data_IF_826865005356
#
_entry.id   IF_826865005356
#
_cell.length_a   1.000
_cell.length_b   1.000
_cell.length_c   1.000
_cell.angle_alpha   90.00
_cell.angle_beta   90.00
_cell.angle_gamma   90.00
#
_symmetry.space_group_name_H-M   'P 1'
#
loop_
_entity.id
_entity.type
_entity.pdbx_description
1 polymer ?
#
# COMPACT_ATOMS: atom_id res chain seq x y z
N UNK A 1 31.33 9.44 9.47
CA UNK A 1 29.88 10.32 9.97
C UNK A 1 28.80 9.14 9.56
N UNK A 2 28.06 8.81 10.47
CA UNK A 2 26.55 8.38 10.39
C UNK A 2 25.72 9.49 9.11
N UNK A 3 25.23 9.28 8.49
CA UNK A 3 24.52 10.04 7.31
C UNK A 3 23.85 10.81 8.22
N UNK A 4 23.81 12.52 7.63
CA UNK A 4 23.15 13.50 7.99
C UNK A 4 21.65 13.55 7.35
N UNK A 5 20.55 13.33 7.99
CA UNK A 5 19.14 13.28 7.71
C UNK A 5 18.42 14.62 7.15
N UNK A 6 18.94 15.46 7.53
CA UNK A 6 18.48 16.81 7.21
C UNK A 6 20.00 17.54 7.06
N UNK A 7 20.42 18.24 5.63
CA UNK A 7 21.69 18.72 5.86
C UNK A 7 20.98 20.03 5.32
N UNK A 8 20.04 20.51 5.44
CA UNK A 8 19.76 22.01 4.90
C UNK A 8 20.15 22.95 5.94
N UNK A 9 20.92 23.90 6.01
CA UNK A 9 21.96 25.01 6.50
C UNK A 9 23.24 24.28 6.80
N UNK A 10 23.74 23.54 7.03
CA UNK A 10 24.94 22.81 6.73
C UNK A 10 26.17 23.08 5.64
N UNK A 11 27.29 23.51 6.54
CA UNK A 11 28.58 23.96 5.70
C UNK A 11 29.51 22.25 5.00
N UNK A 12 29.74 22.45 3.75
CA UNK A 12 30.35 20.99 3.83
C UNK A 12 31.14 21.54 2.66
N UNK A 13 32.13 20.27 2.05
CA UNK A 13 32.68 20.34 1.07
C UNK A 13 32.56 19.65 0.17
N UNK A 14 31.71 18.42 0.49
CA UNK A 14 30.74 17.35 -0.71
C UNK A 14 29.75 17.00 0.43
N UNK A 15 29.20 16.54 -0.76
CA UNK A 15 27.21 16.44 -0.20
C UNK A 15 27.22 15.18 -1.14
N UNK A 16 26.71 13.72 -0.55
CA UNK A 16 26.84 12.35 -0.60
C UNK A 16 25.45 12.13 -0.60
N UNK A 17 24.39 11.09 -1.50
CA UNK A 17 23.00 11.40 -1.14
C UNK A 17 23.04 9.80 -1.60
N UNK A 18 22.72 8.51 -0.54
CA UNK A 18 21.94 7.55 -1.37
C UNK A 18 20.24 7.66 -1.59
N UNK A 19 20.49 7.27 -2.57
CA UNK A 19 18.44 7.34 -3.03
C UNK A 19 18.15 5.93 -3.49
N UNK A 20 17.12 5.59 -3.23
CA UNK A 20 16.23 4.79 -3.71
C UNK A 20 15.41 4.91 -5.07
N UNK A 21 16.13 4.70 -6.07
CA UNK A 21 15.48 5.09 -7.48
C UNK A 21 15.14 4.39 -8.05
N UNK A 22 13.39 4.59 -8.20
CA UNK A 22 12.43 3.91 -9.07
C UNK A 22 12.67 4.32 -10.53
N UNK A 23 12.37 3.59 -11.29
CA UNK A 23 12.13 3.70 -12.78
C UNK A 23 10.60 3.25 -13.32
N UNK A 24 10.01 3.64 -14.52
CA UNK A 24 8.92 2.85 -15.15
C UNK A 24 8.48 3.06 -16.60
N UNK A 25 8.25 2.28 -17.62
CA UNK A 25 8.17 2.48 -18.66
C UNK A 25 7.49 3.79 -18.73
N UNK A 26 7.93 4.86 -19.52
CA UNK A 26 7.25 6.13 -20.15
C UNK A 26 5.82 5.84 -20.34
N UNK A 27 5.84 5.20 -21.84
CA UNK A 27 4.41 4.80 -22.35
C UNK A 27 3.46 4.21 -21.30
N UNK A 28 3.52 3.65 -20.09
CA UNK A 28 2.77 3.08 -19.57
C UNK A 28 2.03 3.86 -18.60
N UNK A 29 3.23 5.15 -17.61
CA UNK A 29 2.49 6.60 -17.40
C UNK A 29 2.03 7.39 -17.96
N UNK A 30 2.53 7.81 -19.45
CA UNK A 30 1.55 8.77 -20.25
C UNK A 30 0.29 7.96 -20.76
N UNK A 31 0.14 6.45 -20.98
CA UNK A 31 -1.31 6.15 -21.29
C UNK A 31 -2.00 6.74 -19.67
N UNK A 32 -1.82 6.30 -18.77
CA UNK A 32 -2.86 6.71 -17.58
C UNK A 32 -3.23 7.82 -17.63
N UNK A 33 -2.11 8.76 -17.72
CA UNK A 33 -1.98 10.37 -17.79
C UNK A 33 -2.99 10.94 -18.86
N UNK A 34 -2.73 10.51 -20.43
CA UNK A 34 -3.92 11.02 -20.89
C UNK A 34 -5.02 10.25 -20.89
N UNK A 35 -5.51 9.18 -20.02
CA UNK A 35 -6.28 8.60 -19.91
C UNK A 35 -7.62 9.65 -18.85
N UNK A 36 -6.95 10.06 -17.81
CA UNK A 36 -7.51 11.32 -16.63
C UNK A 36 -7.68 12.64 -17.59
N UNK A 37 -6.73 13.06 -18.53
CA UNK A 37 -6.71 14.21 -18.80
C UNK A 37 -8.10 14.27 -20.12
N UNK A 38 -8.82 12.98 -20.59
CA UNK A 38 -9.88 12.73 -21.43
C UNK A 38 -10.76 13.22 -20.90
N UNK A 39 -10.88 12.88 -19.50
CA UNK A 39 -12.21 13.17 -18.57
C UNK A 39 -12.29 14.82 -18.45
N UNK A 40 -11.27 15.70 -18.76
CA UNK A 40 -11.17 17.18 -18.47
C UNK A 40 -10.41 17.58 -17.04
N UNK A 41 -9.54 16.59 -16.82
CA UNK A 41 -9.11 16.95 -15.43
C UNK A 41 -7.37 16.89 -15.89
N UNK A 42 -6.74 17.84 -15.05
CA UNK A 42 -5.21 17.77 -15.24
C UNK A 42 -4.30 17.04 -14.14
N UNK A 43 -3.32 16.01 -14.45
CA UNK A 43 -2.28 15.48 -14.06
C UNK A 43 -1.32 16.29 -13.47
N UNK A 44 -1.17 16.31 -12.11
CA UNK A 44 0.01 17.09 -11.17
C UNK A 44 0.85 16.75 -11.28
N UNK A 45 1.11 14.96 -10.80
CA UNK A 45 2.12 14.35 -11.24
C UNK A 45 1.71 12.42 -10.58
N UNK A 46 2.76 11.74 -10.91
CA UNK A 46 2.60 10.70 -10.38
C UNK A 46 3.49 9.82 -9.48
N UNK A 47 2.91 9.81 -8.67
CA UNK A 47 3.86 8.70 -7.55
C UNK A 47 3.63 7.34 -7.00
N UNK A 48 4.75 6.59 -6.85
CA UNK A 48 4.83 5.42 -6.50
C UNK A 48 3.60 4.99 -5.86
N UNK A 49 2.67 4.09 -5.76
CA UNK A 49 1.33 3.17 -4.93
C UNK A 49 2.19 3.08 -3.53
N UNK A 50 3.36 2.10 -3.64
CA UNK A 50 3.66 1.98 -1.99
C UNK A 50 3.93 2.84 -1.21
N UNK A 51 4.38 4.14 -1.73
CA UNK A 51 4.80 5.63 -1.06
C UNK A 51 3.44 6.32 -0.59
N UNK A 52 2.79 6.61 -1.27
CA UNK A 52 1.67 6.76 -0.98
C UNK A 52 0.69 6.24 0.07
N UNK A 53 0.70 4.54 -0.37
CA UNK A 53 0.19 3.75 0.60
C UNK A 53 0.56 4.18 2.02
N UNK A 54 2.12 4.16 2.49
CA UNK A 54 2.50 4.22 3.30
C UNK A 54 2.78 5.29 4.04
N UNK A 55 1.98 6.57 3.53
CA UNK A 55 1.96 8.42 3.84
C UNK A 55 0.44 7.67 4.73
N UNK A 56 -0.31 6.58 4.37
CA UNK A 56 -1.35 6.67 4.92
C UNK A 56 -2.14 6.31 6.05
N UNK A 57 -0.91 4.62 6.03
CA UNK A 57 -0.92 3.89 6.76
C UNK A 57 0.18 3.49 8.05
N UNK A 58 1.25 3.88 7.71
CA UNK A 58 2.45 3.78 8.78
C UNK A 58 1.96 4.91 9.46
N UNK A 59 3.07 4.94 10.81
CA UNK A 59 3.49 5.85 11.90
C UNK A 59 4.83 5.47 11.44
N UNK A 60 5.73 6.89 12.13
CA UNK A 60 6.89 7.54 11.94
C UNK A 60 7.65 6.70 12.94
N UNK A 61 7.10 6.25 14.09
CA UNK A 61 7.67 4.90 15.21
C UNK A 61 7.95 3.77 13.53
N UNK A 62 7.19 2.94 13.50
CA UNK A 62 6.61 1.64 12.13
C UNK A 62 8.26 2.10 11.35
N UNK A 63 8.54 3.35 10.81
CA UNK A 63 9.34 3.74 9.49
C UNK A 63 10.44 3.83 9.94
N UNK A 64 10.70 4.54 11.42
CA UNK A 64 12.42 4.51 11.95
C UNK A 64 12.50 3.16 12.73
N UNK A 65 11.51 2.56 13.23
CA UNK A 65 12.20 0.90 13.92
C UNK A 65 12.08 -0.49 12.38
N UNK A 66 11.97 -0.23 11.21
CA UNK A 66 11.78 -0.89 10.31
C UNK A 66 10.45 -1.79 10.00
N UNK A 67 9.71 -1.54 9.25
CA UNK A 67 8.41 -1.90 8.87
C UNK A 67 8.45 -2.57 7.08
N UNK A 68 7.67 -3.81 6.99
CA UNK A 68 7.04 -4.06 5.39
C UNK A 68 5.81 -4.08 5.47
N UNK A 69 6.00 -2.67 4.62
CA UNK A 69 4.25 -2.65 3.92
C UNK A 69 3.93 -3.52 2.71
N UNK A 70 2.73 -4.27 2.49
CA UNK A 70 2.66 -5.28 2.01
C UNK A 70 0.92 -4.32 1.21
N UNK A 71 1.09 -3.87 0.32
CA UNK A 71 -0.34 -3.84 -0.20
C UNK A 71 -1.06 -4.55 -1.42
N UNK A 72 -1.85 -5.59 -0.77
CA UNK A 72 -2.51 -6.38 -1.65
C UNK A 72 -3.86 -5.81 -2.46
N UNK A 73 -3.62 -5.52 -4.01
CA UNK A 73 -4.87 -5.41 -4.81
C UNK A 73 -5.44 -6.39 -5.36
N UNK A 74 -6.45 -5.86 -6.48
CA UNK A 74 -6.70 -6.97 -6.98
C UNK A 74 -5.56 -8.00 -8.18
N UNK A 75 -4.93 -7.27 -8.92
CA UNK A 75 -3.71 -7.83 -9.85
C UNK A 75 -2.63 -8.08 -9.19
N UNK A 76 -2.06 -7.26 -8.51
CA UNK A 76 -0.12 -7.14 -8.11
C UNK A 76 -1.22 -7.06 -6.42
N UNK A 77 -0.03 -7.67 -5.68
CA UNK A 77 0.73 -7.17 -4.42
C UNK A 77 1.82 -6.45 -4.19
N UNK A 78 2.31 -5.49 -3.81
CA UNK A 78 3.17 -4.60 -3.86
C UNK A 78 3.58 -4.11 -3.02
N UNK A 79 5.11 -4.06 -2.23
CA UNK A 79 5.44 -4.46 -0.96
C UNK A 79 6.88 -3.24 -1.10
N UNK A 80 7.29 -2.47 -0.02
CA UNK A 80 7.93 -1.67 0.62
C UNK A 80 8.39 -1.72 1.63
N UNK A 81 9.82 -1.82 2.03
CA UNK A 81 10.96 -2.00 3.17
C UNK A 81 11.00 -0.57 3.19
N UNK A 82 10.66 -0.53 4.78
CA UNK A 82 11.80 1.51 5.25
C UNK A 82 12.20 0.79 6.28
N UNK A 83 13.60 1.92 6.46
CA UNK A 83 14.15 1.51 7.83
C UNK A 83 14.85 3.28 8.21
N UNK A 84 14.85 3.60 9.47
CA UNK A 84 15.39 5.03 9.58
C UNK A 84 14.79 6.16 8.88
N UNK A 85 13.16 5.45 8.93
CA UNK A 85 12.07 6.70 8.02
C UNK A 85 12.43 7.01 6.42
N UNK A 86 13.26 5.67 6.24
CA UNK A 86 13.37 6.24 4.70
C UNK A 86 13.08 4.40 3.76
N UNK A 87 12.79 4.78 2.53
CA UNK A 87 12.32 3.23 1.87
C UNK A 87 13.61 3.08 1.52
N UNK A 88 13.77 1.69 1.78
CA UNK A 88 15.14 0.80 1.42
C UNK A 88 14.86 -0.25 0.38
N UNK A 89 13.31 -0.97 -0.03
CA UNK A 89 13.39 -1.75 -0.86
C UNK A 89 11.56 -2.00 -1.56
N UNK A 90 11.65 -1.59 -2.81
CA UNK A 90 10.17 -2.04 -3.35
C UNK A 90 10.11 -3.51 -4.01
N UNK A 91 9.46 -4.36 -4.54
CA UNK A 91 9.24 -5.19 -5.09
C UNK A 91 7.49 -5.30 -5.43
N UNK A 92 6.88 -5.76 -6.51
CA UNK A 92 5.97 -5.94 -7.13
C UNK A 92 5.98 -7.51 -7.30
N UNK A 93 4.72 -8.35 -6.33
CA UNK A 93 4.36 -9.87 -6.92
C UNK A 93 2.77 -9.66 -8.19
N UNK A 94 2.85 -10.38 -8.61
CA UNK A 94 1.90 -10.36 -9.79
C UNK A 94 0.64 -11.20 -9.42
N UNK A 95 0.71 -11.40 -8.38
CA UNK A 95 -0.54 -12.36 -7.32
C UNK A 95 -0.93 -11.37 -6.53
N UNK A 96 -2.49 -11.17 -6.22
CA UNK A 96 -3.24 -10.71 -5.64
C UNK A 96 -4.83 -10.82 -5.14
N UNK A 97 -5.90 -10.38 -5.06
CA UNK A 97 -7.10 -10.54 -5.30
C UNK A 97 -7.75 -11.31 -6.05
N UNK A 98 -7.39 -10.71 -7.17
CA UNK A 98 -8.16 -11.86 -8.55
C UNK A 98 -7.36 -13.27 -8.92
N UNK A 99 -6.48 -13.75 -8.26
CA UNK A 99 -6.36 -15.03 -8.61
C UNK A 99 -6.98 -15.71 -7.25
N UNK A 100 -7.41 -15.35 -6.28
CA UNK A 100 -8.00 -16.13 -4.79
C UNK A 100 -9.61 -16.04 -6.13
N UNK A 101 -10.13 -15.04 -6.70
CA UNK A 101 -11.67 -15.54 -7.64
C UNK A 101 -11.17 -15.90 -8.40
N UNK A 102 -10.31 -16.03 -9.04
CA UNK A 102 -10.32 -17.53 -10.14
C UNK A 102 -9.76 -18.80 -9.57
N UNK A 103 -9.60 -19.30 -8.31
CA UNK A 103 -9.35 -20.58 -7.81
C UNK A 103 -10.97 -20.68 -7.50
N UNK A 104 -11.47 -19.81 -6.50
CA UNK A 104 -12.93 -20.33 -6.43
C UNK A 104 -14.11 -20.33 -7.36
N UNK A 105 -13.54 -19.26 -8.42
CA UNK A 105 -14.57 -19.92 -9.61
C UNK A 105 -14.24 -21.30 -10.24
N UNK A 106 -13.44 -21.49 -10.42
CA UNK A 106 -12.43 -22.83 -10.82
C UNK A 106 -12.98 -24.03 -9.80
N UNK A 107 -12.62 -24.38 -8.57
CA UNK A 107 -13.03 -25.37 -7.88
C UNK A 107 -14.51 -25.39 -7.52
N UNK A 108 -15.36 -24.07 -7.17
CA UNK A 108 -16.67 -23.90 -7.03
C UNK A 108 -17.30 -24.22 -8.26
N UNK A 109 -16.78 -23.98 -9.48
CA UNK A 109 -17.38 -24.15 -10.87
C UNK A 109 -19.00 -23.36 -11.05
N UNK A 110 -18.55 -21.93 -10.80
CA UNK A 110 -19.37 -20.67 -10.85
C UNK A 110 -18.83 -19.67 -11.55
N UNK A 111 -19.52 -18.96 -12.04
CA UNK A 111 -19.30 -17.63 -13.14
C UNK A 111 -18.29 -17.02 -12.14
N UNK A 112 -16.78 -16.48 -12.88
CA UNK A 112 -16.22 -15.39 -12.32
C UNK A 112 -16.98 -14.03 -11.08
N UNK A 113 -17.73 -13.64 -11.59
CA UNK A 113 -18.74 -12.26 -11.29
C UNK A 113 -19.16 -12.98 -9.47
N UNK A 114 -19.98 -14.36 -9.62
CA UNK A 114 -20.39 -15.07 -8.41
C UNK A 114 -19.31 -15.75 -7.82
N UNK A 115 -18.19 -15.74 -8.07
CA UNK A 115 -17.43 -15.77 -7.36
C UNK A 115 -16.52 -14.35 -6.46
N UNK A 116 -16.36 -13.80 -7.04
CA UNK A 116 -15.90 -12.51 -6.28
C UNK A 116 -17.06 -12.07 -5.45
N UNK A 117 -18.00 -12.08 -5.69
CA UNK A 117 -19.52 -12.00 -4.46
C UNK A 117 -19.14 -13.19 -3.28
N UNK A 118 -18.45 -14.54 -3.68
CA UNK A 118 -19.04 -15.61 -2.33
C UNK A 118 -17.28 -15.03 -1.91
N UNK A 119 -16.19 -14.75 -2.33
CA UNK A 119 -15.12 -14.13 -2.37
C UNK A 119 -15.28 -12.77 -0.53
N UNK A 120 -15.79 -12.27 -1.21
CA UNK A 120 -15.68 -10.60 -0.51
C UNK A 120 -16.78 -11.07 0.91
N UNK A 121 -17.94 -11.63 0.65
CA UNK A 121 -18.96 -12.39 1.86
C UNK A 121 -18.32 -13.60 2.91
N UNK A 122 -17.88 -14.30 2.17
CA UNK A 122 -17.83 -15.53 3.12
C UNK A 122 -16.31 -16.10 3.08
N UNK A 123 -15.16 -15.49 2.29
CA UNK A 123 -13.87 -16.33 2.24
C UNK A 123 -13.29 -16.01 3.61
N UNK A 124 -12.53 -16.85 3.68
CA UNK A 124 -11.34 -16.78 4.99
C UNK A 124 -10.35 -17.38 4.30
N UNK A 125 -9.32 -16.54 4.95
CA UNK A 125 -7.87 -16.81 4.75
C UNK A 125 -7.27 -18.20 6.00
N UNK A 126 -8.00 -18.54 6.65
CA UNK A 126 -7.79 -19.54 7.59
C UNK A 126 -8.51 -20.45 7.62
N UNK A 127 -8.21 -21.75 7.35
CA UNK A 127 -9.43 -22.66 7.44
C UNK A 127 -9.79 -23.08 8.56
N UNK A 128 -8.91 -22.53 9.53
CA UNK A 128 -9.81 -23.16 11.12
C UNK A 128 -10.81 -22.25 11.96
N UNK A 129 -10.57 -20.89 11.44
CA UNK A 129 -11.68 -19.71 11.81
C UNK A 129 -13.23 -20.03 11.35
N UNK A 130 -13.10 -20.67 9.85
CA UNK A 130 -14.42 -21.20 9.14
C UNK A 130 -15.50 -22.26 10.12
N UNK A 131 -16.47 -22.07 10.43
CA UNK A 131 -17.39 -22.42 11.48
C UNK A 131 -17.77 -23.01 11.25
N UNK A 132 -17.76 -24.52 11.57
CA UNK A 132 -18.16 -26.02 10.94
C UNK A 132 -20.16 -25.77 11.29
N UNK A 133 -20.64 -26.04 10.06
CA UNK A 133 -22.30 -26.40 10.05
C UNK A 133 -22.37 -24.49 8.88
N UNK A 134 -21.70 -23.79 8.40
CA UNK A 134 -21.96 -23.07 7.59
C UNK A 134 -21.66 -23.32 5.91
N UNK A 135 -23.58 -22.90 5.89
CA UNK A 135 -23.32 -23.36 3.95
C UNK A 135 -23.15 -22.47 4.08
N UNK A 136 -22.73 -22.03 2.71
CA UNK A 136 -23.24 -20.95 1.31
C UNK A 136 -23.61 -21.81 0.15
N UNK A 137 -24.46 -20.46 -0.69
CA UNK A 137 -25.36 -20.96 -2.05
C UNK A 137 -24.37 -20.20 -3.01
N UNK A 138 -23.90 -21.44 -3.80
CA UNK A 138 -23.44 -21.53 -4.91
C UNK A 138 -23.95 -21.33 -6.19
N UNK A 139 -24.56 -20.40 -7.19
CA UNK A 139 -24.72 -20.21 -8.35
C UNK A 139 -23.88 -21.24 -9.80
N UNK A 140 -24.26 -22.12 -10.48
CA UNK A 140 -23.61 -23.12 -10.98
C UNK A 140 -23.42 -22.45 -12.73
N UNK A 141 -22.75 -22.85 -13.55
CA UNK A 141 -22.57 -21.91 -14.63
C UNK A 141 -23.26 -22.78 -15.66
N UNK A 142 -24.19 -21.44 -16.22
CA UNK A 142 -25.14 -22.06 -17.52
C UNK A 142 -26.47 -22.14 -17.00
N UNK A 143 -26.82 -23.94 -17.03
CA UNK A 143 -28.04 -24.03 -17.07
C UNK A 143 -27.86 -24.98 -15.71
N UNK A 144 -26.61 -25.07 -15.35
CA UNK A 144 -26.52 -25.62 -13.58
C UNK A 144 -27.29 -25.35 -12.75
N UNK A 145 -27.75 -26.13 -11.88
CA UNK A 145 -28.77 -25.57 -10.41
C UNK A 145 -27.10 -25.21 -9.65
N UNK A 146 -27.85 -24.26 -8.49
CA UNK A 146 -27.29 -23.87 -7.42
C UNK A 146 -26.84 -25.01 -6.54
N UNK A 147 -25.90 -24.94 -5.87
CA UNK A 147 -25.81 -26.29 -5.26
C UNK A 147 -25.46 -25.54 -3.84
N UNK A 148 -25.12 -26.41 -2.32
CA UNK A 148 -24.86 -25.61 -1.03
C UNK A 148 -23.30 -26.38 -0.80
N UNK A 149 -22.41 -25.52 -0.56
CA UNK A 149 -20.96 -26.30 0.32
C UNK A 149 -20.82 -25.09 1.40
N UNK A 150 -19.88 -26.30 2.14
CA UNK A 150 -19.54 -25.70 3.62
C UNK A 150 -18.74 -24.16 3.13
N UNK A 151 -18.44 -23.23 4.54
CA UNK A 151 -17.82 -22.40 4.31
C UNK A 151 -16.04 -22.40 4.56
N UNK A 152 -16.21 -23.62 5.03
CA UNK A 152 -15.00 -24.57 5.52
C UNK A 152 -14.19 -24.97 4.36
N UNK A 153 -15.02 -25.88 3.06
CA UNK A 153 -14.70 -26.33 1.72
C UNK A 153 -14.18 -25.04 0.92
N UNK A 154 -14.95 -23.52 0.95
CA UNK A 154 -14.19 -22.51 0.31
C UNK A 154 -12.83 -22.20 1.02
N UNK A 155 -12.43 -21.51 2.45
CA UNK A 155 -11.42 -21.79 3.04
C UNK A 155 -9.99 -22.99 2.63
N UNK A 156 -10.67 -24.02 2.45
CA UNK A 156 -9.65 -25.11 1.82
C UNK A 156 -8.97 -24.57 0.62
N UNK A 157 -10.01 -23.46 -0.43
CA UNK A 157 -9.58 -23.13 -1.70
C UNK A 157 -8.52 -21.91 -1.79
N UNK A 158 -9.01 -20.92 -0.45
CA UNK A 158 -8.80 -19.17 -0.16
C UNK A 158 -7.55 -19.48 0.56
N UNK A 159 -7.38 -20.40 1.23
CA UNK A 159 -5.99 -20.45 2.41
C UNK A 159 -4.94 -20.77 1.34
N UNK A 160 -4.91 -21.41 0.51
CA UNK A 160 -3.46 -22.05 -0.31
C UNK A 160 -2.95 -20.78 -1.10
N UNK A 161 -3.90 -19.89 -1.67
CA UNK A 161 -3.38 -18.96 -2.15
C UNK A 161 -2.74 -17.78 -1.12
N UNK A 162 -3.42 -17.60 -0.43
CA UNK A 162 -2.82 -16.43 0.59
C UNK A 162 -1.31 -16.96 1.08
N UNK A 163 -1.07 -18.49 1.64
CA UNK A 163 0.12 -18.93 1.59
C UNK A 163 0.60 -18.80 0.92
N UNK A 164 0.79 -18.96 -0.88
CA UNK A 164 2.00 -19.09 -1.68
C UNK A 164 2.04 -17.20 -1.91
N UNK A 165 1.00 -16.30 -1.86
CA UNK A 165 1.38 -15.01 -1.77
C UNK A 165 2.43 -14.75 -0.75
N UNK A 166 2.26 -15.20 0.35
CA UNK A 166 2.81 -14.77 1.54
C UNK A 166 4.19 -15.57 1.64
N UNK A 167 4.48 -16.53 1.33
CA UNK A 167 5.67 -17.27 1.14
C UNK A 167 6.35 -16.46 0.02
N UNK A 168 6.21 -15.73 -1.19
CA UNK A 168 6.39 -15.36 -2.44
C UNK A 168 6.69 -13.83 -1.30
N UNK A 169 6.07 -13.22 -0.85
CA UNK A 169 6.88 -12.02 0.11
C UNK A 169 7.80 -12.10 0.73
N UNK A 170 7.79 -13.09 1.80
CA UNK A 170 8.84 -13.82 2.38
C UNK A 170 10.18 -13.93 1.99
N UNK A 171 10.13 -15.04 0.26
CA UNK A 171 10.89 -14.91 -0.36
C UNK A 171 11.98 -14.00 -0.90
N UNK A 172 10.84 -12.71 -0.74
CA UNK A 172 11.40 -11.39 -1.61
C UNK A 172 12.40 -10.58 -0.77
N UNK A 173 11.75 -10.48 0.84
CA UNK A 173 11.93 -10.00 2.15
C UNK A 173 13.53 -10.66 2.20
N UNK A 174 13.84 -12.15 2.09
CA UNK A 174 14.93 -12.96 1.99
C UNK A 174 16.03 -12.66 0.95
N UNK A 175 15.33 -12.70 -0.05
CA UNK A 175 16.25 -12.59 -1.16
C UNK A 175 16.90 -10.90 -1.48
N UNK A 176 15.87 -9.90 -1.03
CA UNK A 176 16.13 -8.86 -1.06
C UNK A 176 17.65 -8.22 0.55
N UNK A 177 17.57 -9.19 1.25
CA UNK A 177 18.20 -8.95 2.57
C UNK A 177 17.98 -8.00 3.57
N UNK A 178 16.51 -8.15 3.91
CA UNK A 178 15.54 -7.29 4.43
C UNK A 178 14.67 -7.32 5.48
N UNK A 179 14.68 -9.28 5.56
CA UNK A 179 14.05 -9.57 6.37
C UNK A 179 14.44 -9.48 8.11
N UNK A 180 16.15 -9.42 8.38
CA UNK A 180 15.74 -9.33 9.78
C UNK A 180 15.42 -7.94 10.39
N UNK A 181 15.74 -6.75 9.53
CA UNK A 181 15.23 -5.43 9.46
C UNK A 181 14.29 -4.67 9.42
N UNK A 182 12.99 -5.58 9.25
CA UNK A 182 11.54 -5.14 9.83
C UNK A 182 11.48 -5.31 11.27
N UNK A 183 11.66 -4.86 12.39
CA UNK A 183 11.52 -5.07 13.49
C UNK A 183 10.14 -4.68 13.95
N UNK A 184 9.92 -3.50 13.29
CA UNK A 184 8.11 -3.32 13.46
C UNK A 184 7.10 -4.57 13.10
N UNK A 185 7.94 -5.33 11.90
CA UNK A 185 6.98 -6.15 11.35
C UNK A 185 6.36 -5.35 10.14
N UNK A 186 5.14 -6.44 9.75
CA UNK A 186 4.73 -6.65 8.61
C UNK A 186 3.45 -5.63 8.97
N UNK A 187 3.25 -4.73 7.73
CA UNK A 187 1.34 -4.07 7.39
C UNK A 187 1.13 -4.22 6.30
N UNK A 188 0.23 -4.98 6.16
CA UNK A 188 -0.99 -5.18 5.59
C UNK A 188 -1.75 -4.34 4.95
N UNK A 189 -2.18 -3.75 3.38
CA UNK A 189 -3.32 -2.80 3.05
C UNK A 189 -3.69 -3.10 1.76
N UNK A 190 -4.71 -2.50 1.12
CA UNK A 190 -5.05 -2.95 -0.02
C UNK A 190 -6.32 -3.81 0.07
N UNK A 191 -7.31 -3.60 -0.86
CA UNK A 191 -8.59 -4.73 0.01
C UNK A 191 -8.69 -6.07 -0.21
N UNK A 192 -7.71 -6.80 -0.79
CA UNK A 192 -7.57 -7.91 -0.18
C UNK A 192 -6.82 -8.47 0.98
N UNK A 193 -6.26 -7.52 1.55
CA UNK A 193 -6.09 -7.47 3.17
C UNK A 193 -6.86 -7.61 3.62
N UNK A 194 -8.62 -7.38 3.22
CA UNK A 194 -9.22 -7.27 4.57
C UNK A 194 -9.89 -8.95 4.74
N UNK A 195 -9.63 -9.80 3.81
CA UNK A 195 -9.78 -10.98 4.45
C UNK A 195 -9.62 -11.58 5.61
N UNK A 196 -10.89 -12.44 5.83
CA UNK A 196 -11.15 -13.03 7.31
C UNK A 196 -10.10 -14.25 7.74
N UNK A 197 -9.50 -13.70 8.74
CA UNK A 197 -8.01 -15.25 8.76
C UNK A 197 -6.74 -14.54 8.15
N UNK A 198 -6.61 -13.44 7.53
CA UNK A 198 -5.26 -13.06 6.69
C UNK A 198 -4.43 -12.63 7.60
N UNK A 199 -4.43 -11.95 9.04
CA UNK A 199 -3.69 -11.46 9.56
C UNK A 199 -2.70 -12.57 10.08
N UNK A 200 -3.84 -13.86 11.19
CA UNK A 200 -3.64 -15.08 11.81
C UNK A 200 -2.52 -15.63 10.69
N UNK A 201 -3.05 -16.15 9.27
CA UNK A 201 -1.98 -16.25 8.70
C UNK A 201 -0.57 -15.58 8.15
N UNK A 202 -0.88 -14.55 7.87
CA UNK A 202 0.33 -14.19 7.76
C UNK A 202 1.55 -14.02 9.05
N UNK A 203 1.21 -14.20 9.98
CA UNK A 203 1.69 -14.43 11.67
C UNK A 203 2.56 -15.91 11.39
N UNK A 204 1.65 -16.44 11.11
CA UNK A 204 1.83 -18.32 10.91
C UNK A 204 3.02 -18.61 9.78
N UNK A 205 2.83 -17.69 8.74
CA UNK A 205 4.12 -17.58 7.41
C UNK A 205 5.63 -16.98 8.04
N UNK A 206 5.67 -15.75 8.62
CA UNK A 206 6.48 -14.90 8.51
C UNK A 206 6.46 -14.97 9.87
N UNK A 207 6.32 -15.63 10.47
CA UNK A 207 7.31 -15.57 11.93
C UNK A 207 7.79 -14.32 12.64
N UNK A 208 6.34 -13.02 12.67
CA UNK A 208 6.99 -11.60 12.62
C UNK A 208 5.27 -11.60 13.45
N UNK A 209 5.15 -10.06 14.22
CA UNK A 209 3.91 -9.26 13.86
C UNK A 209 3.74 -8.37 12.73
N UNK A 210 2.28 -8.92 12.20
CA UNK A 210 1.33 -8.71 11.06
C UNK A 210 0.13 -8.13 12.02
N UNK A 211 0.07 -6.63 11.05
CA UNK A 211 -1.16 -5.49 11.52
C UNK A 211 -1.88 -5.31 9.86
N UNK A 212 -2.90 -5.17 10.41
CA UNK A 212 -4.12 -4.44 9.24
C UNK A 212 -3.92 -2.83 9.05
N UNK A 213 -3.21 -2.23 8.11
CA UNK A 213 -3.07 -0.68 7.84
C UNK A 213 -4.55 0.04 7.74
N UNK A 214 -4.63 0.52 8.38
CA UNK A 214 -6.07 1.44 7.71
C UNK A 214 -5.10 3.34 7.92
N UNK A 215 -5.87 4.21 5.94
CA UNK A 215 -5.59 5.59 6.47
C UNK A 215 -6.24 6.40 7.59
N UNK A 216 -5.08 6.78 8.24
CA UNK A 216 -5.16 7.96 9.34
C UNK A 216 -4.56 8.83 9.55
N UNK A 217 -5.24 9.72 10.35
CA UNK A 217 -5.42 11.73 10.55
C UNK A 217 -6.06 11.91 9.57
N UNK A 218 -7.24 11.17 8.82
CA UNK A 218 -8.88 11.90 8.51
C UNK A 218 -9.25 13.00 9.12
N UNK A 219 -10.29 13.92 8.90
CA UNK A 219 -11.00 14.62 9.61
C UNK A 219 -12.45 14.59 8.84
N UNK A 220 -13.56 14.20 9.21
CA UNK A 220 -14.95 14.15 8.43
C UNK A 220 -15.42 12.82 8.34
N UNK A 221 -14.63 12.82 6.84
CA UNK A 221 -15.43 11.05 6.45
C UNK A 221 -14.48 10.09 6.94
N UNK A 222 -14.33 10.06 8.39
CA UNK A 222 -13.99 8.58 9.16
C UNK A 222 -14.08 7.56 8.77
N UNK A 223 -15.69 6.98 8.96
CA UNK A 223 -16.39 6.27 8.55
C UNK A 223 -16.05 5.51 7.35
N UNK A 224 -16.19 6.06 6.57
CA UNK A 224 -15.78 5.49 4.84
C UNK A 224 -14.43 5.44 4.79
N UNK A 225 -13.57 5.99 4.93
CA UNK A 225 -11.90 6.42 4.78
C UNK A 225 -11.35 5.11 5.39
N UNK A 226 -11.70 4.58 6.78
CA UNK A 226 -11.29 3.53 7.97
C UNK A 226 -11.62 2.37 7.23
N UNK A 227 -11.12 1.89 5.83
CA UNK A 227 -10.89 0.63 4.77
C UNK A 227 -9.46 0.95 4.05
N UNK A 228 -8.92 -0.38 4.28
CA UNK A 228 -7.84 -0.65 3.73
C UNK A 228 -7.63 -0.24 1.91
N UNK A 229 -8.87 -0.19 1.76
CA UNK A 229 -9.52 0.08 0.20
C UNK A 229 -8.89 1.18 -0.43
N UNK A 230 -8.99 2.50 0.64
CA UNK A 230 -8.62 3.86 0.17
C UNK A 230 -7.16 4.32 0.84
N UNK A 231 -5.80 3.44 0.71
CA UNK A 231 -4.73 3.42 1.57
C UNK A 231 -4.21 4.58 0.42
N UNK A 232 -4.01 3.71 -0.56
CA UNK A 232 -3.45 4.30 -1.89
C UNK A 232 -4.09 6.32 -2.10
N UNK A 233 -5.57 5.89 -2.38
CA UNK A 233 -6.41 7.01 -2.78
C UNK A 233 -5.89 8.58 -1.40
N UNK A 234 -5.92 7.43 -0.40
CA UNK A 234 -5.50 9.34 1.20
C UNK A 234 -4.41 9.53 1.23
N UNK A 235 -3.28 8.40 0.73
CA UNK A 235 -2.13 8.83 0.44
C UNK A 235 -1.80 9.54 -0.40
N UNK A 236 -1.75 9.60 -1.59
CA UNK A 236 -1.69 10.28 -3.09
C UNK A 236 -2.07 12.20 -2.54
N UNK A 237 -3.11 12.11 -1.59
CA UNK A 237 -3.72 13.23 -0.92
C UNK A 237 -2.74 13.92 0.28
N UNK A 238 -2.44 12.73 0.65
CA UNK A 238 -1.92 13.73 2.22
C UNK A 238 -0.18 13.87 1.74
N UNK A 239 0.42 13.05 0.79
CA UNK A 239 1.68 13.69 -0.54
C UNK A 239 1.29 14.70 -1.17
N UNK A 240 0.13 15.04 -1.84
CA UNK A 240 -0.29 16.12 -2.77
C UNK A 240 -0.34 17.44 -1.39
N UNK A 241 -0.88 17.57 -0.81
CA UNK A 241 -0.49 18.37 0.59
C UNK A 241 0.75 18.69 1.27
N UNK A 242 1.45 17.67 1.79
CA UNK A 242 2.73 18.39 1.53
C UNK A 242 3.89 18.82 0.62
N UNK A 243 3.48 18.73 -0.28
CA UNK A 243 4.26 19.37 -1.54
C UNK A 243 3.79 20.69 -2.05
N UNK A 244 2.70 21.26 -1.40
CA UNK A 244 1.64 22.46 -1.26
C UNK A 244 2.11 23.22 -0.15
N UNK A 245 2.46 22.38 1.15
CA UNK A 245 2.94 23.37 2.12
C UNK A 245 4.44 23.39 1.94
N UNK A 246 5.66 22.56 1.70
CA UNK A 246 6.07 22.97 1.25
C UNK A 246 6.83 24.20 0.18
N UNK A 247 5.79 24.20 -0.64
CA UNK A 247 5.85 25.56 -1.59
C UNK A 247 5.21 26.73 -1.30
N UNK A 248 4.21 26.48 0.09
CA UNK A 248 3.76 27.59 0.52
C UNK A 248 4.78 28.44 1.08
N UNK A 249 5.81 27.84 1.92
CA UNK A 249 6.66 28.12 3.11
C UNK A 249 7.99 28.44 2.24
N UNK A 250 8.56 27.87 0.90
CA UNK A 250 9.46 28.22 0.04
C UNK A 250 8.84 30.13 -0.04
N UNK A 251 7.76 29.85 -0.70
CA UNK A 251 7.44 31.66 -1.35
C UNK A 251 7.35 32.50 -0.33
N UNK A 252 6.69 31.82 0.91
CA UNK A 252 6.76 32.67 2.05
C UNK A 252 8.24 33.30 2.53
N UNK A 253 9.31 32.79 2.69
CA UNK A 253 10.83 32.96 2.50
C UNK A 253 11.48 33.57 2.03
N UNK A 254 10.92 33.19 0.53
CA UNK A 254 11.41 34.34 -0.27
C UNK A 254 10.87 36.12 -0.32
N UNK A 255 9.61 35.86 -0.28
CA UNK A 255 8.80 37.61 0.39
C UNK A 255 9.54 37.89 0.95
N UNK A 256 9.50 37.16 2.34
CA UNK A 256 10.05 38.10 3.61
C UNK A 256 11.69 38.05 3.51
N UNK A 257 12.42 37.33 2.71
CA UNK A 257 13.91 38.06 2.13
C UNK A 257 14.08 39.10 1.29
N UNK A 258 12.91 39.03 0.59
CA UNK A 258 12.86 40.63 -0.29
C UNK A 258 12.72 41.82 0.76
N UNK A 259 11.60 41.44 1.51
CA UNK A 259 11.05 42.73 1.90
C UNK A 259 12.55 42.71 3.27
N UNK A 260 13.45 41.92 3.55
CA UNK A 260 14.53 42.76 4.83
C UNK A 260 15.27 42.96 4.05
N UNK A 261 15.64 42.93 2.38
CA UNK A 261 16.56 42.68 1.49
C UNK A 261 16.23 44.47 1.10
N UNK A 262 15.18 45.05 1.04
CA UNK A 262 14.37 46.52 0.34
C UNK A 262 14.87 47.48 1.86
N UNK A 263 14.03 46.94 2.89
CA UNK A 263 14.67 47.12 4.33
C UNK A 263 16.26 47.81 4.58
N UNK A 264 16.88 46.85 4.31
CA UNK A 264 17.85 46.94 4.81
C UNK A 264 18.62 48.08 3.67
N UNK A 265 18.25 48.04 2.47
CA UNK A 265 18.67 49.26 1.54
C UNK A 265 17.88 50.48 1.38
N UNK A 266 16.79 50.86 2.19
CA UNK A 266 16.24 52.11 2.74
C UNK A 266 17.20 52.46 4.07
N UNK A 267 17.45 51.33 5.21
CA UNK A 267 18.35 51.96 6.68
C UNK A 267 19.71 52.53 5.46
N UNK A 268 20.18 51.98 4.54
CA UNK A 268 21.57 52.48 4.08
C UNK A 268 21.54 53.72 2.97
N UNK A 269 20.65 53.75 2.74
CA UNK A 269 20.60 54.72 1.40
C UNK A 269 19.56 55.88 1.75
N UNK A 270 18.90 56.03 2.95
CA UNK A 270 17.85 57.44 3.27
C UNK A 270 18.29 57.28 4.55
#
# INVERSE_FOLDING_TARGET
>A
QEGVKEPLGMSGVRLEAKVHLVTGAVNAAQNIEKCIERCGLEVRGVVLEQLASSLAVLTDDELDLGVCLVDIGGGTSDIAVFTDGAIRHTAVIPIAGDQVTNDIAMALRTPTQHAEEIKIRYACALTQLAQEGDYIKVPGVGDKRSRELSRQALAEVVEPRYDELFSLVQAELRRSGFEDLVAAGIVLTGGSSKMEGVVELAEEIFHMPVSLGFPKNISGLKDIVTNPIYSTGVGLLTHAKEIEQKRSEQRDSRTSGLFSGVKKWLEKNV
#
